data_IF_514307594798
#
_entry.id   IF_514307594798
#
_cell.length_a   1.000
_cell.length_b   1.000
_cell.length_c   1.000
_cell.angle_alpha   90.00
_cell.angle_beta   90.00
_cell.angle_gamma   90.00
#
_symmetry.space_group_name_H-M   'P 1'
#
loop_
_entity.id
_entity.type
_entity.pdbx_description
1 polymer ?
#
# COMPACT_ATOMS: atom_id res chain seq x y z
N UNK A 1 7.76 17.38 16.11
CA UNK A 1 8.40 16.14 16.31
C UNK A 1 8.12 16.12 14.76
N UNK A 2 9.09 15.76 13.72
CA UNK A 2 9.22 15.11 12.49
C UNK A 2 8.69 13.76 12.92
N UNK A 3 7.83 13.16 12.28
CA UNK A 3 6.91 11.71 12.19
C UNK A 3 7.74 11.11 11.47
N UNK A 4 8.90 10.90 11.33
CA UNK A 4 9.97 9.83 10.14
C UNK A 4 9.51 8.40 10.54
N UNK A 5 8.39 8.15 9.75
CA UNK A 5 8.33 6.49 10.20
C UNK A 5 9.21 5.93 9.09
N UNK A 6 9.82 4.50 9.89
CA UNK A 6 10.64 3.57 9.37
C UNK A 6 9.82 3.57 8.10
N UNK A 7 10.90 2.99 6.59
CA UNK A 7 10.16 2.70 5.84
C UNK A 7 10.18 1.01 5.42
N UNK A 8 9.21 0.79 5.35
CA UNK A 8 8.89 -0.56 4.54
C UNK A 8 9.58 -1.02 3.34
N UNK A 9 10.69 -2.36 3.47
CA UNK A 9 10.94 -2.98 1.37
C UNK A 9 10.60 -3.96 1.43
N UNK A 10 10.19 -4.45 0.60
CA UNK A 10 9.31 -5.51 0.02
C UNK A 10 9.94 -5.63 -1.38
N UNK A 11 9.62 -7.43 -1.73
CA UNK A 11 9.89 -7.51 -3.05
C UNK A 11 8.33 -7.59 -3.74
N UNK A 12 7.63 -7.46 -4.69
CA UNK A 12 6.81 -7.27 -5.33
C UNK A 12 7.01 -8.42 -6.45
N UNK A 13 5.95 -9.42 -7.31
CA UNK A 13 5.90 -10.36 -8.42
C UNK A 13 5.95 -8.76 -9.36
N UNK A 14 6.85 -9.48 -10.45
CA UNK A 14 6.43 -8.04 -11.91
C UNK A 14 5.42 -7.95 -12.17
N UNK A 15 4.18 -8.78 -12.44
CA UNK A 15 2.85 -8.33 -12.87
C UNK A 15 2.26 -7.82 -11.69
N UNK A 16 2.65 -8.07 -10.30
CA UNK A 16 2.24 -6.82 -9.82
C UNK A 16 2.73 -5.55 -9.63
N UNK A 17 3.91 -5.51 -9.89
CA UNK A 17 4.21 -4.14 -9.89
C UNK A 17 3.78 -3.33 -11.25
N UNK A 18 3.53 -4.46 -12.54
CA UNK A 18 3.10 -3.34 -13.50
C UNK A 18 1.71 -3.36 -13.42
N UNK A 19 1.25 -4.01 -12.22
CA UNK A 19 -0.39 -3.24 -12.40
C UNK A 19 -0.45 -2.04 -11.52
N UNK A 20 0.63 -2.37 -10.46
CA UNK A 20 -0.10 -1.20 -9.38
C UNK A 20 1.21 0.19 -9.92
N UNK A 21 1.77 0.08 -11.16
CA UNK A 21 2.34 1.21 -11.76
C UNK A 21 1.28 1.88 -12.64
N UNK A 22 0.47 1.07 -13.55
CA UNK A 22 -0.52 1.71 -14.13
C UNK A 22 -1.98 1.89 -13.35
N UNK A 23 -2.24 1.45 -12.22
CA UNK A 23 -3.01 2.24 -11.29
C UNK A 23 -2.52 3.28 -10.78
N UNK A 24 -0.93 3.26 -10.39
CA UNK A 24 -0.79 4.77 -9.79
C UNK A 24 -0.56 6.08 -11.31
N UNK A 25 -0.99 5.52 -12.43
CA UNK A 25 -1.02 6.82 -13.71
C UNK A 25 -2.10 6.67 -13.27
N UNK A 26 -3.07 5.97 -13.71
CA UNK A 26 -4.47 6.33 -13.71
C UNK A 26 -4.93 7.24 -12.80
N UNK A 27 -4.76 7.46 -11.30
CA UNK A 27 -5.27 7.98 -10.15
C UNK A 27 -4.29 9.22 -10.22
N UNK A 28 -3.12 9.73 -11.26
CA UNK A 28 -2.28 10.20 -10.49
C UNK A 28 -1.53 10.79 -9.19
N UNK A 29 -1.22 9.59 -8.77
CA UNK A 29 -0.68 9.09 -7.64
C UNK A 29 0.89 8.58 -7.74
N UNK A 30 1.65 8.54 -6.19
CA UNK A 30 2.70 7.51 -6.52
C UNK A 30 2.30 6.25 -6.37
N UNK A 31 3.26 4.84 -7.23
CA UNK A 31 2.87 3.89 -6.16
C UNK A 31 2.78 3.15 -5.02
N UNK A 32 4.32 4.26 -4.12
CA UNK A 32 4.47 3.99 -2.68
C UNK A 32 3.19 5.13 -1.78
N UNK A 33 2.12 5.49 -2.49
CA UNK A 33 1.00 5.85 -1.59
C UNK A 33 0.15 4.72 -1.87
N UNK A 34 -0.20 4.32 -3.23
CA UNK A 34 -0.98 3.02 -3.46
C UNK A 34 -1.06 1.86 -2.73
N UNK A 35 0.30 1.32 -2.51
CA UNK A 35 1.15 0.07 -2.03
C UNK A 35 0.68 0.58 -0.57
N UNK A 36 0.89 1.97 -0.19
CA UNK A 36 0.86 2.03 1.37
C UNK A 36 -0.45 2.13 1.85
N UNK A 37 -1.83 2.65 1.03
CA UNK A 37 -3.03 2.45 1.54
C UNK A 37 -3.87 1.37 1.43
N UNK A 38 -3.50 0.96 0.36
CA UNK A 38 -3.90 -0.89 0.03
C UNK A 38 -3.42 -1.90 1.74
N UNK A 39 -2.32 -1.62 1.55
CA UNK A 39 -1.81 -2.33 3.18
C UNK A 39 -2.29 -1.32 4.55
N UNK A 40 -2.69 -0.46 4.50
CA UNK A 40 -3.62 0.51 5.48
C UNK A 40 -4.85 -0.04 5.23
N UNK A 41 -5.35 -0.40 4.55
CA UNK A 41 -6.83 -1.23 4.50
C UNK A 41 -6.89 -2.38 4.87
N UNK A 42 -6.17 -3.22 4.08
CA UNK A 42 -6.19 -4.60 4.40
C UNK A 42 -5.79 -4.74 5.63
N UNK A 43 -4.93 -3.87 6.80
CA UNK A 43 -5.30 -3.92 8.04
C UNK A 43 -5.75 -3.65 8.93
N UNK A 44 -6.71 -2.62 8.43
CA UNK A 44 -7.74 -2.12 9.05
C UNK A 44 -8.79 -3.05 8.78
N UNK A 45 -9.25 -3.68 8.30
CA UNK A 45 -10.10 -4.54 7.67
C UNK A 45 -9.92 -6.12 8.47
N UNK A 46 -8.40 -6.69 8.35
CA UNK A 46 -8.05 -7.63 9.61
C UNK A 46 -8.67 -7.65 10.89
N UNK A 47 -8.20 -6.13 11.76
CA UNK A 47 -8.73 -5.76 12.76
C UNK A 47 -9.63 -5.69 13.16
N UNK A 48 -10.70 -5.04 12.17
CA UNK A 48 -12.18 -5.18 12.18
C UNK A 48 -12.78 -6.70 12.29
N UNK A 49 -11.95 -7.72 11.63
CA UNK A 49 -12.94 -9.36 11.78
C UNK A 49 -12.22 -9.93 12.43
N UNK A 50 -11.67 -9.64 13.64
CA UNK A 50 -11.26 -10.10 14.72
C UNK A 50 -11.96 -9.84 16.21
N UNK A 51 -12.85 -9.00 16.28
CA UNK A 51 -13.60 -8.31 16.95
C UNK A 51 -15.02 -8.08 17.04
N UNK A 52 -15.67 -8.67 15.60
CA UNK A 52 -17.05 -9.17 15.56
C UNK A 52 -17.00 -10.88 15.89
#
# INVERSE_FOLDING_TARGET
MPTSQEPLTVYLPPEVKEALQKWAEEEERSMSFLAAKAIIEAVKSRKKGKNG
#
